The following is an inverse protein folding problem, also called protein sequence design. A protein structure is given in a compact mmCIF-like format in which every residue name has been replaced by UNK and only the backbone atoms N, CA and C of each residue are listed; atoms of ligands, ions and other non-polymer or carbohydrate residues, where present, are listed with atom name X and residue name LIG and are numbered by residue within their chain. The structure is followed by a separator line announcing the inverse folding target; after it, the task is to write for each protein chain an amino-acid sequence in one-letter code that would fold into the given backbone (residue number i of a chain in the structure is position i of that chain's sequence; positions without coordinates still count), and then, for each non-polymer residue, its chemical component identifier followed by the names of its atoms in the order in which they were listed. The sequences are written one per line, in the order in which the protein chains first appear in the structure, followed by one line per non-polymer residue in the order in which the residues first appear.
data_IF_992107372535
#
_entry.id   IF_992107372535
#
_cell.length_a   1.000
_cell.length_b   1.000
_cell.length_c   1.000
_cell.angle_alpha   90.00
_cell.angle_beta   90.00
_cell.angle_gamma   90.00
#
_symmetry.space_group_name_H-M   'P 1'
#
loop_
_entity.id
_entity.type
_entity.pdbx_description
1 polymer ?
#
# COMPACT_ATOMS: atom_id res chain seq x y z
N UNK A 1 -9.94 11.66 16.46
CA UNK A 1 -9.94 11.55 15.26
C UNK A 1 -10.50 11.08 14.31
N UNK A 2 -11.44 11.46 13.45
CA UNK A 2 -11.96 11.29 12.21
C UNK A 2 -11.78 11.78 10.91
N UNK A 3 -12.56 11.04 10.37
CA UNK A 3 -12.26 11.60 8.28
C UNK A 3 -13.28 12.58 8.55
N UNK A 4 -13.39 13.49 7.29
CA UNK A 4 -13.88 14.57 7.43
C UNK A 4 -14.94 13.75 6.18
N UNK A 5 -14.56 13.45 5.33
CA UNK A 5 -15.22 12.25 4.15
C UNK A 5 -16.34 11.97 4.76
N UNK A 6 -15.84 10.89 5.49
CA UNK A 6 -16.51 9.93 6.55
C UNK A 6 -17.18 9.75 7.35
N UNK A 7 -17.30 11.20 8.11
CA UNK A 7 -18.49 11.78 9.71
C UNK A 7 -18.87 12.97 9.11
N UNK A 8 -20.16 13.28 9.43
CA UNK A 8 -20.51 14.56 9.59
C UNK A 8 -20.58 14.97 11.12
N UNK A 9 -21.05 16.51 11.71
CA UNK A 9 -20.61 17.14 12.54
C UNK A 9 -21.40 16.31 13.87
N UNK A 10 -22.32 15.78 13.60
CA UNK A 10 -23.17 15.03 14.78
C UNK A 10 -22.80 13.39 15.07
N UNK A 11 -21.92 12.79 14.37
CA UNK A 11 -21.17 11.48 14.17
C UNK A 11 -19.82 12.21 14.85
N UNK A 12 -19.47 13.20 15.07
CA UNK A 12 -17.88 13.65 15.20
C UNK A 12 -18.32 14.28 16.46
N UNK A 13 -19.34 14.79 16.64
CA UNK A 13 -20.11 15.24 18.52
C UNK A 13 -20.61 13.84 19.24
N UNK A 14 -20.95 12.65 18.29
CA UNK A 14 -21.21 11.82 19.29
C UNK A 14 -19.48 10.72 19.55
N UNK A 15 -18.59 11.06 19.27
CA UNK A 15 -17.20 10.85 19.79
C UNK A 15 -16.40 11.56 20.31
N UNK A 16 -16.76 12.83 20.10
CA UNK A 16 -16.26 14.00 21.15
C UNK A 16 -17.16 13.88 22.86
N UNK A 17 -18.15 13.52 22.76
CA UNK A 17 -19.03 13.33 24.05
C UNK A 17 -17.97 12.03 24.95
N UNK A 18 -17.10 11.37 24.53
CA UNK A 18 -16.50 10.60 25.25
C UNK A 18 -15.28 11.10 25.86
N UNK A 19 -14.65 12.51 25.39
CA UNK A 19 -13.76 12.77 26.30
C UNK A 19 -13.65 13.62 27.06
N UNK A 20 -12.72 13.96 27.50
CA UNK A 20 -12.57 14.44 28.72
C UNK A 20 -13.14 16.39 28.31
N UNK A 21 -12.43 16.34 27.24
CA UNK A 21 -13.20 18.09 26.66
C UNK A 21 -14.39 18.26 26.80
N UNK A 22 -15.16 17.06 26.78
CA UNK A 22 -16.53 17.44 26.73
C UNK A 22 -16.94 17.43 28.12
N UNK A 23 -17.05 16.72 28.88
CA UNK A 23 -17.02 16.31 30.13
C UNK A 23 -16.94 18.02 31.11
N UNK A 24 -16.06 18.52 30.62
CA UNK A 24 -15.54 19.84 31.12
C UNK A 24 -16.40 20.86 30.08
N UNK A 25 -16.80 21.12 29.52
CA UNK A 25 -17.66 21.94 28.32
C UNK A 25 -18.68 21.77 28.64
N UNK A 26 -19.48 20.47 28.75
CA UNK A 26 -20.78 20.20 29.20
C UNK A 26 -21.21 20.88 30.69
N UNK A 27 -20.25 20.93 32.04
CA UNK A 27 -20.73 21.11 33.06
C UNK A 27 -20.64 19.80 33.90
N UNK A 28 -20.03 18.94 33.19
CA UNK A 28 -20.81 17.26 33.88
C UNK A 28 -19.70 16.76 34.95
N UNK A 29 -18.63 17.90 35.03
CA UNK A 29 -17.42 17.65 36.10
C UNK A 29 -17.58 18.44 37.64
N UNK A 30 -17.45 18.02 38.55
CA UNK A 30 -18.15 18.84 39.67
C UNK A 30 -17.57 19.37 39.78
N UNK A 31 -18.39 20.94 39.84
CA UNK A 31 -18.21 22.42 40.64
C UNK A 31 -17.89 22.96 38.98
N UNK A 32 -18.49 22.52 38.38
CA UNK A 32 -18.44 23.40 36.96
C UNK A 32 -19.94 23.85 36.22
N UNK A 33 -19.85 24.80 35.62
CA UNK A 33 -20.84 25.00 34.85
C UNK A 33 -21.25 24.91 33.21
N UNK A 34 -21.98 24.17 32.98
CA UNK A 34 -21.56 24.32 31.13
C UNK A 34 -21.77 25.53 30.54
N UNK A 35 -20.82 26.10 30.00
CA UNK A 35 -20.54 26.84 29.06
C UNK A 35 -20.54 26.92 27.79
N UNK A 36 -21.03 26.15 26.99
CA UNK A 36 -21.75 25.75 25.45
C UNK A 36 -22.88 24.62 25.81
N UNK A 37 -23.37 24.91 24.76
CA UNK A 37 -24.40 24.09 23.94
C UNK A 37 -24.04 23.30 23.16
N UNK A 38 -24.73 21.81 23.15
CA UNK A 38 -24.24 20.39 22.07
C UNK A 38 -24.28 21.20 20.55
N UNK A 39 -25.37 21.89 20.25
CA UNK A 39 -25.68 22.29 19.18
C UNK A 39 -24.70 23.36 18.97
N UNK A 40 -24.16 24.45 19.91
CA UNK A 40 -22.82 25.00 19.43
C UNK A 40 -21.62 24.01 18.70
N UNK A 41 -21.51 22.88 19.42
CA UNK A 41 -20.23 22.02 19.01
C UNK A 41 -20.90 21.24 18.09
N UNK A 42 -21.79 20.62 17.85
CA UNK A 42 -22.67 20.28 16.61
C UNK A 42 -22.26 20.99 15.41
N UNK A 43 -22.61 22.43 15.29
CA UNK A 43 -22.68 23.23 14.25
C UNK A 43 -21.30 24.00 14.45
N UNK A 44 -20.11 23.58 14.87
CA UNK A 44 -18.78 24.25 14.97
C UNK A 44 -18.20 22.95 14.09
N UNK A 45 -18.34 21.73 14.74
CA UNK A 45 -17.91 20.42 13.79
C UNK A 45 -18.30 20.41 12.17
N UNK A 46 -19.11 20.84 12.25
CA UNK A 46 -20.29 20.99 10.89
C UNK A 46 -19.56 21.82 9.94
N UNK A 47 -19.20 22.98 10.75
CA UNK A 47 -18.32 23.78 9.87
C UNK A 47 -17.01 23.50 9.03
N UNK A 48 -15.82 22.84 10.56
CA UNK A 48 -14.94 22.40 10.11
C UNK A 48 -14.79 21.58 9.14
N UNK A 49 -15.91 20.80 8.79
CA UNK A 49 -16.19 19.24 8.09
C UNK A 49 -15.88 19.79 6.47
N UNK A 50 -17.34 21.01 6.76
CA UNK A 50 -17.42 21.35 5.58
C UNK A 50 -16.48 22.08 5.07
N UNK A 51 -15.72 23.20 5.84
CA UNK A 51 -14.84 23.65 5.00
C UNK A 51 -13.42 22.44 4.52
N UNK A 52 -13.40 21.75 5.51
CA UNK A 52 -12.14 20.34 5.25
C UNK A 52 -12.10 19.55 4.18
N UNK A 53 -13.50 19.53 3.67
CA UNK A 53 -14.01 18.87 2.29
C UNK A 53 -14.71 19.82 1.46
N UNK A 54 -14.59 21.60 1.27
CA UNK A 54 -14.73 22.12 0.29
C UNK A 54 -13.39 22.69 -0.53
N UNK A 55 -12.31 22.26 0.64
CA UNK A 55 -10.93 22.91 0.57
C UNK A 55 -10.18 21.54 0.60
N UNK A 56 -10.27 20.10 0.09
CA UNK A 56 -10.29 19.24 0.07
C UNK A 56 -9.12 18.80 -1.51
N UNK A 57 -7.98 18.03 -1.25
CA UNK A 57 -7.48 17.87 -2.85
C UNK A 57 -8.23 16.92 -3.49
N UNK A 58 -9.35 16.47 -2.97
CA UNK A 58 -10.15 15.54 -4.01
C UNK A 58 -11.59 16.23 -4.52
N UNK A 59 -11.19 17.39 -4.01
CA UNK A 59 -12.46 18.52 -4.73
C UNK A 59 -11.99 19.34 -5.65
N UNK A 60 -12.37 19.11 -7.14
CA UNK A 60 -11.47 19.67 -8.29
C UNK A 60 -12.18 20.80 -8.43
N UNK A 61 -13.16 21.46 -7.74
CA UNK A 61 -13.90 22.85 -7.93
C UNK A 61 -12.86 23.78 -6.72
N UNK A 62 -11.95 23.38 -5.83
CA UNK A 62 -11.27 24.36 -4.88
C UNK A 62 -10.19 25.14 -5.17
N UNK A 63 -10.15 26.73 -5.06
CA UNK A 63 -9.46 27.42 -5.50
C UNK A 63 -8.02 27.06 -4.82
N UNK A 64 -8.16 26.22 -3.39
CA UNK A 64 -7.07 25.96 -3.08
C UNK A 64 -7.04 25.14 -1.84
N UNK A 65 -6.03 24.16 -1.50
CA UNK A 65 -5.90 22.95 -0.51
C UNK A 65 -5.83 23.54 0.64
N UNK A 66 -6.61 23.28 1.48
CA UNK A 66 -6.18 23.89 3.14
C UNK A 66 -5.40 22.31 3.34
N UNK A 67 -4.22 22.62 3.87
CA UNK A 67 -2.81 21.79 4.17
C UNK A 67 -3.57 21.62 5.87
N UNK A 68 -3.62 22.71 6.67
CA UNK A 68 -3.88 22.60 8.06
C UNK A 68 -4.81 23.79 8.52
N UNK A 69 -5.98 23.22 9.38
CA UNK A 69 -6.78 24.34 10.07
C UNK A 69 -6.71 23.96 11.39
N UNK A 70 -5.87 24.97 12.33
CA UNK A 70 -6.44 24.93 13.60
C UNK A 70 -6.58 26.24 14.47
N UNK A 71 -7.63 26.26 15.08
CA UNK A 71 -8.19 27.37 15.92
C UNK A 71 -7.87 26.54 17.61
N UNK A 72 -7.21 27.79 18.26
CA UNK A 72 -6.39 27.98 19.16
C UNK A 72 -6.34 29.27 20.08
N UNK A 73 -7.26 29.80 20.86
CA UNK A 73 -7.81 29.21 21.65
C UNK A 73 -9.34 29.82 21.04
N UNK A 74 -10.29 28.84 21.26
CA UNK A 74 -12.02 29.25 21.35
C UNK A 74 -11.98 30.21 23.02
N UNK A 75 -13.03 31.14 23.17
CA UNK A 75 -13.09 31.68 23.93
C UNK A 75 -14.96 31.76 24.33
N UNK A 76 -14.96 31.73 25.71
CA UNK A 76 -16.58 30.76 25.64
C UNK A 76 -17.27 32.35 26.81
N UNK A 77 -18.38 32.96 26.34
CA UNK A 77 -19.05 34.39 26.50
C UNK A 77 -20.08 34.17 26.17
N UNK A 78 -20.95 34.08 27.21
CA UNK A 78 -22.27 34.47 26.89
C UNK A 78 -23.38 33.20 26.31
N UNK A 79 -22.92 31.43 26.49
CA UNK A 79 -23.14 30.49 25.60
C UNK A 79 -22.64 30.65 24.00
N UNK A 80 -21.83 31.62 23.85
CA UNK A 80 -20.89 31.58 22.47
C UNK A 80 -19.37 30.77 22.18
N UNK A 81 -19.59 30.30 21.61
CA UNK A 81 -18.11 29.79 21.24
C UNK A 81 -17.16 30.96 20.34
N UNK A 82 -16.21 31.82 20.46
CA UNK A 82 -15.64 32.72 19.81
C UNK A 82 -14.40 32.07 19.34
N UNK A 83 -13.84 31.88 18.06
CA UNK A 83 -12.17 31.52 17.94
C UNK A 83 -11.69 32.80 17.83
N UNK A 84 -10.70 33.01 18.64
CA UNK A 84 -9.91 34.39 19.19
C UNK A 84 -8.83 34.16 17.48
N UNK A 85 -7.76 33.09 17.49
CA UNK A 85 -7.19 32.70 17.31
C UNK A 85 -6.69 31.84 16.47
N UNK A 86 -5.37 31.70 14.96
CA UNK A 86 -5.93 30.39 14.13
C UNK A 86 -4.98 30.30 13.22
N UNK A 87 -4.43 29.16 12.85
CA UNK A 87 -3.25 28.83 11.48
C UNK A 87 -3.83 28.23 10.73
N UNK A 88 -3.69 28.67 9.62
CA UNK A 88 -4.50 28.07 8.08
C UNK A 88 -3.07 28.01 7.29
N UNK A 89 -2.87 26.94 7.12
CA UNK A 89 -1.81 26.55 5.98
C UNK A 89 -2.61 26.05 4.44
N UNK A 90 -2.21 26.51 3.58
CA UNK A 90 -2.79 26.43 2.37
C UNK A 90 -2.04 25.93 1.30
N UNK A 91 -2.09 25.25 -0.06
CA UNK A 91 -1.21 25.05 -0.86
C UNK A 91 -2.55 25.31 -2.29
N UNK A 92 -1.84 25.20 -3.20
CA UNK A 92 -2.55 25.34 -4.90
C UNK A 92 -2.95 23.64 -5.05
N UNK A 93 -4.00 23.39 -5.59
CA UNK A 93 -4.73 22.30 -5.67
C UNK A 93 -3.47 21.53 -7.06
N UNK A 94 -3.19 20.53 -6.10
CA UNK A 94 -2.44 19.45 -7.08
C UNK A 94 -2.98 18.56 -7.91
N UNK A 95 -2.75 18.60 -9.24
CA UNK A 95 -3.32 16.87 -9.96
C UNK A 95 -3.16 16.25 -8.68
N UNK A 96 -5.07 15.03 -8.90
CA UNK A 96 -4.78 13.77 -7.86
C UNK A 96 -3.76 12.94 -8.90
N UNK A 97 -3.46 12.14 -8.15
CA UNK A 97 -2.58 10.85 -8.69
C UNK A 97 -3.83 10.03 -9.72
N UNK A 98 -3.21 9.80 -10.85
CA UNK A 98 -3.78 8.87 -11.29
C UNK A 98 -4.40 7.84 -11.11
N UNK A 99 -5.36 7.34 -11.25
CA UNK A 99 -6.13 6.00 -10.73
C UNK A 99 -5.17 5.09 -10.77
N UNK A 100 -4.83 3.93 -10.17
CA UNK A 100 -3.96 2.56 -9.95
C UNK A 100 -5.16 1.81 -10.94
N UNK A 101 -4.45 0.88 -11.68
CA UNK A 101 -5.36 -0.01 -12.43
C UNK A 101 -5.75 -1.22 -11.48
N UNK A 102 -6.40 -0.84 -10.37
CA UNK A 102 -6.38 -2.13 -9.21
C UNK A 102 -7.26 -3.76 -9.89
N UNK A 103 -7.72 -3.45 -10.78
CA UNK A 103 -7.63 -4.94 -11.33
C UNK A 103 -6.61 -5.81 -11.42
N UNK A 104 -5.48 -5.30 -12.19
CA UNK A 104 -4.54 -5.85 -12.18
C UNK A 104 -3.65 -6.52 -10.88
N UNK A 105 -3.84 -6.35 -10.04
CA UNK A 105 -3.94 -6.65 -8.57
C UNK A 105 -3.99 -8.38 -8.62
N UNK A 106 -4.99 -8.53 -9.57
CA UNK A 106 -5.55 -10.06 -9.96
C UNK A 106 -4.54 -10.72 -10.26
N UNK A 107 -3.36 -10.08 -11.41
CA UNK A 107 -2.53 -10.89 -12.12
C UNK A 107 -1.15 -10.76 -10.91
N UNK A 108 -0.97 -10.39 -10.15
CA UNK A 108 0.04 -9.91 -8.89
C UNK A 108 -0.36 -11.43 -8.16
N UNK A 109 -1.79 -11.46 -7.64
CA UNK A 109 -1.95 -12.75 -6.68
C UNK A 109 -2.45 -13.80 -7.02
N UNK A 110 -2.80 -13.77 -8.16
CA UNK A 110 -2.93 -15.43 -9.23
C UNK A 110 -2.76 -15.26 -10.41
N UNK A 111 -1.26 -15.03 -10.70
CA UNK A 111 -0.94 -15.23 -12.25
C UNK A 111 -0.76 -16.53 -13.11
N UNK A 112 -0.84 -16.96 -14.20
CA UNK A 112 -0.65 -17.52 -15.20
C UNK A 112 0.57 -17.44 -15.51
N UNK A 113 1.48 -16.87 -15.15
CA UNK A 113 2.77 -16.50 -16.10
C UNK A 113 3.67 -15.83 -14.98
N UNK A 114 4.92 -15.99 -14.76
CA UNK A 114 5.74 -15.26 -14.04
C UNK A 114 6.73 -14.67 -14.73
N UNK A 115 7.89 -13.98 -14.64
CA UNK A 115 9.15 -13.58 -15.50
C UNK A 115 10.17 -13.00 -14.12
N UNK A 116 11.47 -13.22 -14.28
CA UNK A 116 12.51 -13.05 -13.22
C UNK A 116 13.58 -12.54 -13.86
N UNK A 117 13.25 -11.07 -13.54
CA UNK A 117 15.05 -10.54 -13.50
C UNK A 117 15.78 -10.90 -12.82
N UNK A 118 16.92 -10.74 -12.90
CA UNK A 118 18.28 -10.81 -11.27
C UNK A 118 18.60 -12.00 -11.31
N UNK A 119 18.00 -12.93 -12.08
CA UNK A 119 18.61 -14.41 -11.38
C UNK A 119 20.14 -14.74 -11.74
N UNK A 120 20.70 -15.26 -10.77
CA UNK A 120 22.26 -15.61 -10.64
C UNK A 120 22.48 -17.63 -11.40
N UNK A 121 23.16 -17.78 -12.48
CA UNK A 121 23.73 -18.58 -12.75
C UNK A 121 24.88 -19.00 -11.68
N UNK A 122 25.56 -18.44 -11.08
CA UNK A 122 26.74 -18.42 -10.52
C UNK A 122 26.73 -18.68 -9.28
N UNK A 123 25.63 -18.48 -8.67
CA UNK A 123 25.85 -17.81 -7.36
C UNK A 123 24.10 -18.04 -6.46
N UNK A 124 23.77 -18.50 -5.23
CA UNK A 124 22.13 -18.24 -4.61
C UNK A 124 22.50 -16.78 -4.43
N UNK A 125 21.82 -15.78 -5.06
CA UNK A 125 20.75 -14.49 -5.03
C UNK A 125 19.50 -14.39 -4.88
N UNK A 126 18.90 -13.47 -4.69
CA UNK A 126 17.32 -13.30 -4.05
C UNK A 126 16.63 -13.60 -5.26
N UNK A 127 16.66 -13.22 -6.57
CA UNK A 127 16.30 -13.76 -7.75
C UNK A 127 16.41 -15.38 -7.88
N UNK A 128 17.20 -15.49 -7.25
CA UNK A 128 17.50 -17.39 -7.66
C UNK A 128 16.91 -17.82 -5.92
N UNK A 129 16.72 -17.70 -5.05
CA UNK A 129 15.81 -18.45 -3.99
C UNK A 129 14.56 -18.06 -4.43
N UNK A 130 13.69 -16.90 -5.22
CA UNK A 130 12.60 -16.56 -5.37
C UNK A 130 12.29 -17.63 -6.60
N UNK A 131 13.00 -17.79 -7.45
CA UNK A 131 13.19 -18.66 -7.97
C UNK A 131 12.26 -20.25 -7.45
N UNK A 132 13.29 -20.69 -6.79
CA UNK A 132 13.72 -22.19 -5.90
C UNK A 132 11.91 -21.79 -5.24
N UNK A 133 11.67 -20.85 -4.56
CA UNK A 133 10.21 -21.16 -3.85
C UNK A 133 9.35 -20.68 -4.61
N UNK A 134 9.17 -20.50 -5.74
CA UNK A 134 8.19 -20.39 -6.68
C UNK A 134 7.79 -21.97 -7.33
N UNK A 135 9.06 -22.74 -7.69
CA UNK A 135 8.94 -24.11 -7.83
C UNK A 135 8.64 -25.09 -7.11
N UNK A 136 8.81 -24.70 -6.07
CA UNK A 136 8.66 -25.07 -4.39
C UNK A 136 7.52 -25.23 -3.86
N UNK A 137 6.46 -24.07 -4.13
CA UNK A 137 5.45 -23.62 -3.81
C UNK A 137 4.29 -24.85 -5.11
N UNK A 138 4.74 -25.25 -6.31
CA UNK A 138 4.34 -26.01 -6.75
C UNK A 138 3.63 -25.01 -8.24
N UNK A 139 4.40 -24.01 -8.37
CA UNK A 139 3.74 -23.34 -10.18
C UNK A 139 4.54 -23.58 -11.24
N UNK A 140 4.08 -23.66 -12.42
CA UNK A 140 4.10 -24.77 -13.04
C UNK A 140 6.10 -23.57 -13.91
N UNK A 141 7.06 -25.02 -14.02
CA UNK A 141 7.83 -24.51 -14.79
C UNK A 141 7.78 -23.97 -15.82
N UNK A 142 6.99 -24.49 -16.81
CA UNK A 142 6.85 -23.82 -18.27
C UNK A 142 6.02 -22.66 -18.18
N UNK A 143 6.04 -22.05 -17.04
CA UNK A 143 5.03 -20.80 -17.31
C UNK A 143 5.69 -20.05 -16.39
N UNK A 144 7.15 -20.19 -15.94
CA UNK A 144 8.33 -19.18 -15.75
C UNK A 144 9.31 -18.99 -16.66
N UNK A 145 9.84 -17.58 -16.94
CA UNK A 145 10.82 -17.19 -17.58
C UNK A 145 11.71 -16.37 -16.91
N UNK A 146 13.03 -16.70 -17.48
CA UNK A 146 14.27 -15.91 -16.21
C UNK A 146 15.12 -15.16 -17.50
N UNK A 147 14.69 -13.68 -17.32
CA UNK A 147 15.06 -12.92 -18.29
C UNK A 147 16.51 -12.28 -17.85
N UNK A 148 17.56 -13.33 -19.02
CA UNK A 148 18.93 -13.49 -18.78
C UNK A 148 19.95 -13.75 -19.87
N UNK A 149 20.40 -12.84 -20.31
CA UNK A 149 21.10 -13.05 -21.90
C UNK A 149 22.47 -14.77 -21.57
N UNK A 150 22.55 -15.35 -22.32
CA UNK A 150 23.66 -16.58 -21.89
C UNK A 150 23.11 -18.00 -21.98
N UNK A 151 22.89 -18.14 -20.57
CA UNK A 151 22.39 -19.09 -20.42
C UNK A 151 21.04 -19.57 -21.13
N UNK A 152 20.84 -21.17 -21.48
CA UNK A 152 19.71 -21.71 -21.78
C UNK A 152 18.31 -21.80 -20.88
N UNK A 153 18.91 -22.31 -19.87
CA UNK A 153 18.22 -22.15 -18.46
C UNK A 153 18.59 -22.01 -17.31
N UNK A 154 18.42 -21.70 -16.10
CA UNK A 154 18.53 -22.00 -15.06
C UNK A 154 17.19 -22.68 -14.13
N UNK A 155 18.04 -23.83 -13.42
CA UNK A 155 17.35 -24.68 -12.26
C UNK A 155 15.96 -25.44 -13.11
N UNK A 156 15.81 -26.19 -14.30
CA UNK A 156 15.35 -26.34 -14.99
C UNK A 156 14.12 -25.55 -15.54
N UNK A 157 14.14 -24.01 -15.84
CA UNK A 157 13.34 -22.91 -16.16
C UNK A 157 14.19 -21.94 -17.52
N UNK A 158 13.57 -21.51 -18.28
CA UNK A 158 14.12 -21.43 -19.64
C UNK A 158 14.32 -19.59 -19.40
N UNK A 159 15.45 -19.65 -19.90
CA UNK A 159 16.08 -18.39 -19.93
C UNK A 159 15.54 -17.36 -21.42
N UNK A 160 15.67 -16.13 -21.50
CA UNK A 160 15.06 -15.26 -22.68
C UNK A 160 15.83 -14.51 -22.74
N UNK A 161 16.81 -13.59 -23.59
CA UNK A 161 17.39 -12.84 -23.89
C UNK A 161 17.37 -11.42 -22.96
N UNK A 162 15.77 -10.85 -23.26
CA UNK A 162 15.24 -9.79 -22.91
C UNK A 162 14.29 -9.62 -22.74
N UNK A 163 13.35 -8.35 -22.36
CA UNK A 163 11.82 -8.39 -22.07
C UNK A 163 10.69 -8.44 -23.47
N UNK A 164 11.26 -7.90 -24.48
CA UNK A 164 10.82 -7.47 -25.70
C UNK A 164 10.73 -9.48 -26.27
N UNK A 165 11.79 -10.16 -25.62
CA UNK A 165 11.56 -11.64 -26.18
C UNK A 165 10.54 -12.34 -25.47
N UNK A 166 10.09 -12.09 -24.65
CA UNK A 166 8.77 -12.18 -23.87
C UNK A 166 7.08 -13.44 -24.81
N UNK A 167 7.27 -14.63 -24.86
CA UNK A 167 6.58 -14.82 -25.65
C UNK A 167 5.02 -14.50 -25.82
N UNK A 168 4.37 -13.97 -24.53
CA UNK A 168 3.72 -13.19 -24.14
C UNK A 168 3.51 -12.41 -22.65
N UNK A 169 2.50 -11.24 -22.75
CA UNK A 169 2.66 -10.42 -21.43
C UNK A 169 2.56 -11.18 -19.95
N UNK A 170 3.51 -11.00 -19.33
CA UNK A 170 4.06 -11.82 -17.97
C UNK A 170 2.61 -11.33 -16.93
N UNK A 171 1.90 -11.81 -16.26
CA UNK A 171 1.16 -11.49 -15.41
C UNK A 171 1.83 -10.80 -14.01
N UNK A 172 2.91 -11.63 -13.70
CA UNK A 172 4.08 -11.33 -12.49
C UNK A 172 5.05 -11.12 -13.04
N UNK A 173 5.72 -9.74 -12.98
CA UNK A 173 7.35 -9.48 -13.19
C UNK A 173 8.22 -9.02 -11.85
N UNK A 174 9.03 -10.03 -11.82
CA UNK A 174 10.25 -10.06 -10.05
C UNK A 174 11.02 -9.44 -10.85
N UNK A 175 11.25 -8.12 -10.21
CA UNK A 175 12.62 -7.67 -10.23
C UNK A 175 13.84 -7.86 -9.01
N UNK A 176 14.50 -8.69 -9.23
CA UNK A 176 15.55 -8.62 -8.37
C UNK A 176 16.95 -8.17 -8.43
N UNK A 177 17.26 -6.88 -9.41
CA UNK A 177 18.45 -6.18 -9.46
C UNK A 177 19.23 -5.40 -8.67
N UNK A 178 19.92 -4.18 -8.53
CA UNK A 178 20.40 -3.26 -8.26
C UNK A 178 19.50 -1.96 -8.12
N UNK A 179 19.42 -1.18 -7.25
CA UNK A 179 18.45 0.06 -7.40
C UNK A 179 19.07 0.63 -8.01
N UNK A 180 20.24 1.03 -8.51
CA UNK A 180 20.17 1.96 -9.81
C UNK A 180 20.07 1.79 -11.18
N UNK A 181 19.81 0.22 -11.34
CA UNK A 181 19.40 -0.54 -12.48
C UNK A 181 17.90 -0.08 -12.57
N UNK A 182 17.00 -0.26 -11.75
CA UNK A 182 15.64 0.04 -11.60
C UNK A 182 14.56 1.29 -12.48
N UNK A 183 15.29 2.31 -12.35
CA UNK A 183 14.62 3.68 -12.87
C UNK A 183 14.71 3.19 -14.64
N UNK A 184 16.18 2.58 -15.24
CA UNK A 184 15.62 2.41 -16.75
C UNK A 184 15.05 0.76 -16.92
N UNK A 185 15.05 0.27 -16.13
CA UNK A 185 14.09 -1.26 -16.23
C UNK A 185 12.59 -0.75 -16.16
N UNK A 186 12.43 0.33 -15.49
CA UNK A 186 10.68 0.74 -15.13
C UNK A 186 10.43 0.86 -16.74
N UNK A 187 11.56 1.35 -17.36
CA UNK A 187 10.96 2.36 -18.81
C UNK A 187 10.47 1.48 -19.69
N UNK A 188 11.74 0.27 -19.93
CA UNK A 188 11.82 -1.07 -20.67
C UNK A 188 10.58 -1.93 -20.38
N UNK A 189 9.90 -2.07 -18.95
CA UNK A 189 8.98 -2.85 -18.52
C UNK A 189 7.48 -2.09 -19.20
N UNK A 190 7.42 -0.70 -19.27
CA UNK A 190 6.71 -0.14 -19.87
C UNK A 190 6.61 0.13 -21.60
N UNK A 191 7.62 0.51 -21.75
CA UNK A 191 7.69 0.75 -23.35
C UNK A 191 6.78 -0.63 -23.97
N UNK A 192 7.60 -1.88 -23.85
CA UNK A 192 7.50 -3.16 -23.92
C UNK A 192 6.24 -3.88 -23.57
N UNK A 193 5.52 -2.98 -22.62
CA UNK A 193 4.48 -3.57 -22.01
C UNK A 193 4.38 -5.31 -22.24
N UNK A 194 5.54 -5.59 -20.78
CA UNK A 194 5.89 -6.49 -20.35
C UNK A 194 5.22 -7.27 -19.45
N UNK A 195 4.56 -7.09 -18.74
CA UNK A 195 3.93 -7.24 -17.68
C UNK A 195 2.92 -6.93 -17.07
N UNK A 196 1.50 -6.99 -16.60
CA UNK A 196 0.25 -6.77 -15.81
C UNK A 196 0.88 -6.24 -14.25
N UNK A 197 1.51 -7.12 -13.83
CA UNK A 197 1.90 -6.59 -12.37
C UNK A 197 3.35 -6.80 -12.41
N UNK A 198 4.04 -5.93 -11.58
CA UNK A 198 5.42 -5.55 -11.39
C UNK A 198 6.07 -5.80 -9.58
N UNK A 199 6.36 -6.48 -9.13
CA UNK A 199 7.21 -6.57 -7.60
C UNK A 199 8.69 -6.15 -7.65
N UNK A 200 8.77 -4.87 -6.82
CA UNK A 200 10.66 -4.42 -6.95
C UNK A 200 10.80 -5.09 -5.49
N UNK A 201 12.04 -5.97 -5.55
CA UNK A 201 12.80 -6.14 -4.50
C UNK A 201 13.61 -5.36 -4.07
N UNK A 202 14.16 -4.71 -4.63
CA UNK A 202 15.82 -3.90 -4.80
C UNK A 202 15.21 -2.69 -3.22
N UNK A 203 15.92 -2.52 -2.65
CA UNK A 203 16.12 -1.59 -1.36
C UNK A 203 16.80 -0.22 -2.10
N UNK A 204 17.08 0.71 -1.23
CA UNK A 204 17.04 2.09 -2.05
C UNK A 204 16.31 2.57 -2.77
N UNK A 205 15.23 2.97 -2.74
CA UNK A 205 14.31 3.57 -3.25
C UNK A 205 13.53 3.88 -2.60
N UNK A 206 13.98 5.39 -1.97
CA UNK A 206 13.07 6.34 -0.92
C UNK A 206 13.50 5.99 0.76
N UNK A 207 13.59 4.88 0.92
CA UNK A 207 13.83 4.27 2.47
C UNK A 207 15.61 4.38 3.02
N UNK A 208 16.48 4.90 2.36
CA UNK A 208 17.92 5.47 2.68
C UNK A 208 18.30 6.77 2.56
N UNK A 209 18.59 7.24 3.15
CA UNK A 209 19.40 8.69 2.63
C UNK A 209 20.33 8.82 1.76
N UNK A 210 19.64 9.48 0.37
CA UNK A 210 20.19 9.58 -0.72
C UNK A 210 19.43 9.01 -1.63
N UNK A 211 18.68 8.18 -1.27
CA UNK A 211 17.74 7.38 -2.68
C UNK A 211 16.69 8.60 -2.94
N UNK A 212 16.01 9.28 -2.35
CA UNK A 212 15.05 9.80 -2.21
C UNK A 212 14.92 10.25 -3.76
N UNK A 213 15.60 11.04 -4.70
CA UNK A 213 15.53 11.46 -5.90
C UNK A 213 15.13 10.54 -6.72
N UNK A 214 15.62 9.04 -6.80
CA UNK A 214 15.90 8.16 -7.22
C UNK A 214 14.25 7.66 -6.88
N UNK A 215 13.95 7.23 -5.99
CA UNK A 215 12.09 7.04 -5.44
C UNK A 215 11.68 7.75 -5.96
N UNK A 216 11.47 9.10 -6.40
CA UNK A 216 10.76 10.36 -6.85
C UNK A 216 10.81 10.04 -8.71
N UNK A 217 12.28 9.82 -8.78
CA UNK A 217 11.76 9.60 -10.55
C UNK A 217 11.36 7.82 -10.67
N UNK A 218 11.41 7.31 -9.76
CA UNK A 218 10.75 6.04 -10.20
C UNK A 218 8.83 6.14 -9.95
N UNK A 219 9.00 7.06 -9.31
CA UNK A 219 7.15 7.28 -9.05
C UNK A 219 6.59 7.84 -9.85
N UNK A 220 7.43 9.16 -10.81
CA UNK A 220 6.84 9.71 -11.45
C UNK A 220 6.72 8.67 -12.77
N UNK A 221 7.36 8.19 -13.34
CA UNK A 221 7.95 7.22 -14.42
C UNK A 221 6.37 6.08 -14.15
N UNK A 222 6.13 5.67 -13.16
CA UNK A 222 4.97 4.77 -12.92
C UNK A 222 3.33 5.73 -13.26
N UNK A 223 3.58 7.27 -12.24
CA UNK A 223 2.68 7.70 -12.33
C UNK A 223 2.14 7.75 -13.93
N UNK A 224 3.37 8.57 -15.17
CA UNK A 224 2.94 8.40 -15.76
C UNK A 224 2.24 7.47 -17.08
N UNK A 225 3.00 5.98 -16.89
CA UNK A 225 2.00 4.72 -17.21
C UNK A 225 0.57 4.78 -16.95
N UNK A 226 0.49 4.63 -15.50
CA UNK A 226 -0.87 4.97 -15.05
C UNK A 226 -1.88 5.52 -15.53
N UNK A 227 -1.47 6.92 -16.83
CA UNK A 227 -2.14 7.95 -17.43
C UNK A 227 -2.48 7.52 -19.03
N UNK A 228 -1.44 5.98 -19.34
CA UNK A 228 -2.01 5.33 -20.65
C UNK A 228 -3.22 4.88 -20.88
N UNK A 229 -3.68 4.57 -21.74
CA UNK A 229 -5.07 3.90 -21.87
C UNK A 229 -5.47 2.64 -21.12
N UNK A 230 -4.44 1.66 -21.09
CA UNK A 230 -4.55 0.26 -20.27
C UNK A 230 -3.87 0.85 -18.67
N UNK A 231 -3.71 1.77 -18.53
CA UNK A 231 -3.00 2.27 -17.17
C UNK A 231 -1.61 1.58 -16.43
N UNK A 232 -0.99 0.70 -17.67
CA UNK A 232 0.13 0.61 -17.31
C UNK A 232 0.43 -0.97 -16.08
N UNK A 233 1.32 -1.36 -15.49
CA UNK A 233 1.13 -2.08 -14.84
C UNK A 233 1.22 -1.81 -13.54
N UNK A 234 0.90 -2.77 -12.44
CA UNK A 234 0.77 -2.33 -11.15
C UNK A 234 1.78 -2.56 -10.43
N UNK A 235 2.92 -1.67 -9.44
CA UNK A 235 3.86 -2.48 -9.00
C UNK A 235 3.81 -2.05 -7.38
N UNK A 236 4.18 -3.66 -6.85
CA UNK A 236 4.25 -3.83 -5.62
C UNK A 236 5.75 -3.66 -4.77
N UNK A 237 5.82 -2.94 -3.96
CA UNK A 237 7.44 -2.21 -3.31
C UNK A 237 7.84 -1.31 -3.33
N UNK A 238 9.21 -0.66 -3.79
CA UNK A 238 10.31 -1.42 -3.67
C UNK A 238 10.52 -1.58 -2.47
N UNK A 239 12.04 -2.26 -2.11
CA UNK A 239 12.44 -2.77 -0.71
C UNK A 239 11.14 -3.84 -0.04
N UNK A 240 10.44 -4.46 -0.86
CA UNK A 240 9.64 -5.82 -0.52
C UNK A 240 10.46 -6.80 -0.76
N UNK A 241 10.30 -8.23 0.38
CA UNK A 241 10.47 -8.92 1.07
C UNK A 241 9.88 -10.32 0.08
N UNK A 242 8.98 -9.83 -0.64
CA UNK A 242 7.89 -11.06 -1.69
C UNK A 242 7.02 -11.37 -0.50
N UNK A 243 6.11 -12.06 -1.19
CA UNK A 243 4.83 -12.40 -0.43
C UNK A 243 4.09 -14.07 -1.31
N UNK A 244 3.50 -14.45 0.08
CA UNK A 244 3.09 -15.78 -0.16
C UNK A 244 1.22 -15.48 -0.88
N UNK A 245 0.78 -16.20 -2.22
CA UNK A 245 -0.70 -16.03 -2.47
C UNK A 245 -0.43 -17.58 -2.59
N UNK A 246 -1.57 -18.52 -1.52
CA UNK A 246 -1.51 -20.18 -1.32
C UNK A 246 -2.51 -20.66 -2.96
N UNK A 247 -3.50 -19.52 -3.01
CA UNK A 247 -4.54 -19.82 -4.13
C UNK A 247 -3.54 -19.53 -5.69
N UNK A 248 -3.00 -18.70 -5.57
CA UNK A 248 -2.08 -18.90 -7.04
C UNK A 248 -0.90 -19.27 -6.99
N UNK A 249 -0.55 -20.12 -5.78
CA UNK A 249 0.64 -21.33 -5.93
C UNK A 249 2.03 -20.54 -5.90
N UNK A 250 1.90 -19.40 -5.29
CA UNK A 250 3.18 -18.15 -5.74
C UNK A 250 3.64 -17.88 -4.30
N UNK A 251 5.17 -18.45 -4.26
CA UNK A 251 5.61 -17.68 -2.74
C UNK A 251 7.16 -16.82 -3.57
N UNK A 252 7.08 -15.74 -3.38
CA UNK A 252 7.94 -15.20 -4.29
C UNK A 252 8.77 -14.44 -3.14
N UNK A 253 8.72 -14.92 -1.47
CA UNK A 253 9.62 -14.79 -0.30
C UNK A 253 11.28 -14.90 -0.63
N UNK A 254 12.00 -13.97 -0.66
CA UNK A 254 13.57 -13.79 -1.04
C UNK A 254 14.58 -14.63 0.27
N UNK A 255 14.15 -15.59 1.48
CA UNK A 255 13.90 -15.90 2.50
C UNK A 255 13.99 -17.73 2.30
N UNK A 256 15.41 -18.34 1.66
CA UNK A 256 15.63 -19.49 1.84
C UNK A 256 14.39 -20.24 2.74
N UNK A 257 13.94 -21.70 1.93
CA UNK A 257 12.27 -22.23 2.55
C UNK A 257 12.63 -22.76 4.17
N UNK A 258 14.30 -23.05 4.07
CA UNK A 258 14.86 -23.65 5.22
C UNK A 258 14.75 -22.72 6.40
N UNK A 259 14.83 -21.80 6.28
CA UNK A 259 14.75 -20.54 7.12
C UNK A 259 13.68 -20.24 7.21
N UNK A 260 12.66 -20.07 6.76
CA UNK A 260 11.55 -20.24 7.00
C UNK A 260 10.46 -20.35 7.48
N UNK A 261 10.24 -20.99 9.02
CA UNK A 261 9.20 -21.82 9.80
C UNK A 261 7.57 -21.54 9.08
N UNK A 262 7.33 -22.33 8.66
CA UNK A 262 6.43 -23.43 8.04
C UNK A 262 5.47 -23.84 9.05
N UNK A 263 4.30 -24.37 9.39
CA UNK A 263 3.05 -24.67 9.86
C UNK A 263 3.73 -26.00 9.25
N UNK A 264 3.98 -26.99 10.17
CA UNK A 264 4.05 -28.84 10.19
C UNK A 264 3.15 -29.41 9.16
N UNK A 265 1.72 -28.90 9.71
CA UNK A 265 0.44 -28.76 8.67
C UNK A 265 0.29 -27.72 8.67
N UNK A 266 0.03 -27.76 7.22
CA UNK A 266 -0.86 -26.64 6.74
C UNK A 266 -2.15 -26.26 7.70
N UNK A 267 -2.91 -25.60 8.31
CA UNK A 267 -4.11 -24.94 7.99
C UNK A 267 -4.50 -23.80 7.23
N UNK A 268 -4.90 -24.09 6.32
CA UNK A 268 -5.84 -23.14 5.70
C UNK A 268 -6.62 -22.57 6.43
N UNK A 269 -5.86 -21.12 6.73
CA UNK A 269 -7.08 -20.08 7.21
C UNK A 269 -7.54 -19.06 5.70
N UNK A 270 -8.75 -18.55 5.51
CA UNK A 270 -9.32 -17.49 5.26
C UNK A 270 -8.84 -15.89 5.16
N UNK A 271 -7.51 -15.76 5.36
CA UNK A 271 -7.38 -14.69 5.59
C UNK A 271 -5.95 -13.94 4.92
N UNK A 272 -5.78 -12.72 5.28
CA UNK A 272 -4.45 -11.88 4.59
C UNK A 272 -4.09 -11.38 5.19
N UNK A 273 -2.23 -11.58 5.85
CA UNK A 273 -1.74 -10.68 6.19
C UNK A 273 -0.74 -9.73 5.37
N UNK A 274 -1.08 -8.38 5.59
CA UNK A 274 -0.57 -7.39 4.97
C UNK A 274 0.74 -6.66 5.55
N UNK A 275 1.62 -6.35 5.51
CA UNK A 275 3.23 -5.60 6.02
C UNK A 275 3.30 -4.67 5.66
N UNK A 276 3.93 -3.48 5.75
CA UNK A 276 4.57 -2.85 5.31
C UNK A 276 6.26 -3.01 5.38
N UNK A 277 6.40 -3.99 6.71
CA UNK A 277 7.84 -4.37 6.82
C UNK A 277 7.77 -5.86 6.79
N UNK A 278 8.95 -6.17 6.22
CA UNK A 278 9.26 -7.50 5.77
C UNK A 278 10.14 -8.28 6.99
N UNK A 279 10.21 -7.95 8.40
CA UNK A 279 11.28 -8.30 9.07
C UNK A 279 9.60 -8.64 9.84
N UNK A 280 8.97 -7.87 10.06
CA UNK A 280 7.54 -8.19 10.91
C UNK A 280 7.06 -9.43 10.41
N UNK A 281 6.79 -9.70 9.43
CA UNK A 281 6.32 -10.62 8.73
C UNK A 281 7.16 -12.26 9.32
N UNK A 282 8.31 -12.64 9.05
CA UNK A 282 9.30 -13.27 9.47
C UNK A 282 9.23 -13.28 11.04
N UNK A 283 9.54 -12.23 11.39
CA UNK A 283 9.31 -12.41 13.10
C UNK A 283 7.19 -12.98 13.36
N UNK A 284 6.56 -12.39 12.76
CA UNK A 284 5.23 -13.23 13.47
C UNK A 284 4.80 -14.49 12.72
N UNK A 285 5.46 -15.37 11.85
CA UNK A 285 5.54 -15.98 11.37
C UNK A 285 6.56 -17.66 11.81
N UNK A 286 7.70 -16.88 12.64
CA UNK A 286 8.49 -17.71 13.03
C UNK A 286 8.02 -18.21 14.87
N UNK A 287 7.05 -16.44 15.17
CA UNK A 287 6.83 -16.98 16.66
C UNK A 287 5.62 -17.13 16.70
N UNK A 288 4.30 -17.39 15.84
CA UNK A 288 3.06 -18.06 15.82
C UNK A 288 3.28 -18.91 14.94
N UNK A 289 3.51 -20.40 15.29
CA UNK A 289 3.12 -21.45 14.19
C UNK A 289 1.88 -22.04 13.83
N UNK A 290 0.70 -21.33 13.80
CA UNK A 290 -0.56 -21.55 13.20
C UNK A 290 -1.08 -20.19 12.26
N UNK A 291 -0.07 -19.30 12.24
CA UNK A 291 -0.45 -18.31 11.46
C UNK A 291 0.32 -18.78 10.44
N UNK A 292 -1.14 -18.86 9.55
CA UNK A 292 -0.56 -19.70 7.99
C UNK A 292 -2.26 -19.40 7.09
N UNK A 293 -1.59 -17.60 6.82
CA UNK A 293 -2.99 -17.15 5.89
C UNK A 293 -2.60 -17.47 4.53
N UNK A 294 -4.18 -17.30 3.64
CA UNK A 294 -4.16 -17.60 2.37
C UNK A 294 -3.30 -16.73 1.95
N UNK A 295 -3.10 -15.47 2.04
CA UNK A 295 -2.34 -14.53 1.45
C UNK A 295 -1.49 -13.80 2.37
N UNK A 296 0.27 -13.78 2.41
CA UNK A 296 1.08 -13.36 3.39
C UNK A 296 1.86 -12.12 2.53
N UNK A 297 1.60 -11.11 2.78
CA UNK A 297 2.55 -9.76 1.47
C UNK A 297 3.29 -8.78 2.83
N UNK A 298 4.67 -8.70 2.09
CA UNK A 298 5.64 -7.73 2.34
C UNK A 298 5.45 -6.53 1.14
N UNK A 299 4.59 -5.35 1.29
CA UNK A 299 4.25 -4.41 0.52
C UNK A 299 5.59 -3.09 0.43
N UNK A 300 6.55 -3.08 1.17
CA UNK A 300 8.40 -2.58 1.41
C UNK A 300 7.13 -0.88 1.23
N UNK A 301 8.02 -0.09 0.35
CA UNK A 301 8.19 1.39 0.54
C UNK A 301 6.35 1.94 -0.18
N UNK A 302 5.84 0.93 -0.80
CA UNK A 302 4.55 1.36 -1.44
C UNK A 302 4.79 2.89 -2.39
N UNK A 303 5.43 2.16 -3.40
CA UNK A 303 6.11 3.43 -4.46
C UNK A 303 5.21 3.34 -5.34
N UNK A 304 3.95 2.63 -5.49
CA UNK A 304 2.95 2.50 -6.34
C UNK A 304 1.55 1.67 -5.25
N UNK A 305 1.43 0.49 -5.51
CA UNK A 305 0.46 0.08 -4.67
C UNK A 305 0.13 -0.18 -3.20
N UNK A 306 -0.29 0.78 -2.63
CA UNK A 306 -0.50 0.81 -0.88
C UNK A 306 -1.99 0.05 -0.36
N UNK A 307 -1.40 0.18 1.24
CA UNK A 307 -2.38 -0.88 2.01
C UNK A 307 -3.76 -1.02 1.07
N UNK A 308 -4.00 0.63 0.98
CA UNK A 308 -5.38 0.53 0.75
C UNK A 308 -6.11 -0.06 -0.46
N UNK A 309 -5.07 0.32 -1.77
CA UNK A 309 -5.58 -0.85 -2.69
C UNK A 309 -5.72 -2.18 -2.28
N UNK A 310 -4.55 -2.86 -1.85
CA UNK A 310 -4.94 -4.10 -1.25
C UNK A 310 -5.78 -4.39 -0.81
N UNK A 311 -6.12 -3.85 0.19
CA UNK A 311 -7.48 -3.85 0.92
C UNK A 311 -8.84 -3.90 0.40
N UNK A 312 -8.75 -2.53 -0.64
CA UNK A 312 -9.61 -2.61 -1.60
C UNK A 312 -9.74 -3.71 -2.78
N UNK A 313 -8.93 -4.72 -2.80
CA UNK A 313 -9.22 -5.91 -3.76
C UNK A 313 -9.36 -6.78 -2.83
N UNK A 314 -9.07 -6.94 -2.54
CA UNK A 314 -8.69 -8.07 -1.36
C UNK A 314 -10.01 -8.12 0.07
N UNK A 315 -10.89 -7.53 0.21
CA UNK A 315 -12.13 -7.74 0.78
C UNK A 315 -12.98 -8.34 -0.17
N UNK A 316 -13.02 -8.42 -1.27
CA UNK A 316 -14.47 -9.48 -2.20
C UNK A 316 -13.55 -10.69 -2.71
N UNK A 317 -12.26 -10.99 -1.68
CA UNK A 317 -12.20 -12.40 -2.44
C UNK A 317 -12.51 -13.19 -1.18
N UNK A 318 -13.24 -14.42 -1.93
CA UNK A 318 -13.64 -15.70 -0.76
C UNK A 318 -12.80 -16.08 -0.12
N UNK A 319 -11.58 -16.29 -0.65
CA UNK A 319 -10.79 -16.67 0.23
C UNK A 319 -10.31 -15.72 1.48
N UNK A 320 -10.62 -15.07 1.97
CA UNK A 320 -10.32 -13.34 2.79
C UNK A 320 -11.39 -13.07 3.72
N UNK A 321 -12.01 -13.78 5.03
CA UNK A 321 -12.75 -13.36 5.76
C UNK A 321 -12.10 -12.43 6.80
N UNK A 322 -10.49 -12.48 7.33
CA UNK A 322 -9.98 -11.62 8.22
C UNK A 322 -8.68 -10.72 7.09
N UNK A 323 -8.46 -9.60 7.50
CA UNK A 323 -7.12 -8.94 6.87
C UNK A 323 -6.19 -8.64 8.54
N UNK A 324 -5.35 -9.19 8.30
CA UNK A 324 -4.71 -8.48 9.02
C UNK A 324 -3.70 -7.40 8.38
N UNK A 325 -3.37 -6.62 9.16
CA UNK A 325 -2.25 -5.37 8.90
C UNK A 325 -1.28 -5.14 10.05
N UNK A 326 0.02 -4.46 9.20
CA UNK A 326 0.91 -3.84 9.88
C UNK A 326 1.36 -3.05 9.60
N UNK A 327 1.05 -1.68 9.73
CA UNK A 327 1.39 -0.43 8.94
C UNK A 327 2.80 0.30 9.69
N UNK A 328 3.46 1.13 8.86
CA UNK A 328 4.43 2.07 9.48
C UNK A 328 3.83 3.81 9.22
N UNK A 329 3.73 4.03 8.20
CA UNK A 329 2.81 5.39 7.75
C UNK A 329 1.73 5.29 6.62
N UNK A 330 0.92 6.36 5.96
CA UNK A 330 -0.02 6.48 4.91
C UNK A 330 1.28 7.38 3.67
N UNK A 331 1.16 6.94 2.86
CA UNK A 331 0.89 7.92 0.80
C UNK A 331 -0.25 9.20 1.40
N UNK A 332 0.23 10.25 0.98
CA UNK A 332 -1.25 11.17 0.41
C UNK A 332 -2.44 10.07 0.11
N UNK A 333 -3.48 10.62 0.84
CA UNK A 333 -4.62 10.34 1.08
C UNK A 333 -5.08 8.58 0.58
N UNK A 334 -3.62 7.59 1.43
CA UNK A 334 -4.02 6.24 1.48
C UNK A 334 -4.39 6.00 3.13
N UNK A 335 -4.51 6.91 3.23
CA UNK A 335 -5.19 6.78 4.78
C UNK A 335 -6.81 6.83 4.18
N UNK A 336 -7.27 7.63 4.00
CA UNK A 336 -8.85 7.97 3.37
C UNK A 336 -9.30 6.58 2.84
N UNK A 337 -8.41 5.99 1.38
CA UNK A 337 -8.51 5.31 0.68
C UNK A 337 -8.92 3.75 1.55
N UNK A 338 -8.10 3.63 2.84
CA UNK A 338 -8.22 2.38 3.41
C UNK A 338 -9.25 2.77 4.24
N UNK A 339 -9.52 3.79 4.78
CA UNK A 339 -10.61 3.59 5.93
C UNK A 339 -12.04 3.47 5.07
N UNK A 340 -12.36 4.15 3.57
CA UNK A 340 -13.31 3.69 2.77
C UNK A 340 -12.88 2.29 2.44
N UNK A 341 -12.52 1.86 2.39
CA UNK A 341 -12.15 0.34 2.25
C UNK A 341 -12.59 -0.74 3.23
N UNK A 342 -12.50 -0.34 4.14
CA UNK A 342 -13.13 -1.03 5.57
C UNK A 342 -14.40 -0.46 5.93
N UNK A 343 -14.99 0.31 5.44
CA UNK A 343 -16.41 0.69 5.88
C UNK A 343 -17.45 0.12 5.34
#
# INVERSE_FOLDING_TARGET
SASTELTDGYQFFTLFKNTIAYKKLAGVTRGQDRIVSDDQLIECFSSFIEMANYYSPVNPDAPYVIDELEINPFAFTDYKMVPLDGICRFSHPSTLPTGRPLQKIAALLHPQTIAIIGVSDKKLNFGRIILQNIIAGGFPSEAIHIIKPGPSEIDGVTCIPGLSDLPQKSDLLVVAVSADQVPDLIDEIIDTNAANSVMLVPGGLGEKKGSEARAELVMEKIDKAHQSPDGGPVFLGGNCMGFISKPGQVDTIFIPKEKLSKPKEPIQQNSAFISQSGAFITTRTSKVPLLDPAYLMSIGNQNDLTIGDLVSFMKDLDQVDVIAIYMEGFNDLDGLLLCSAIR
#
